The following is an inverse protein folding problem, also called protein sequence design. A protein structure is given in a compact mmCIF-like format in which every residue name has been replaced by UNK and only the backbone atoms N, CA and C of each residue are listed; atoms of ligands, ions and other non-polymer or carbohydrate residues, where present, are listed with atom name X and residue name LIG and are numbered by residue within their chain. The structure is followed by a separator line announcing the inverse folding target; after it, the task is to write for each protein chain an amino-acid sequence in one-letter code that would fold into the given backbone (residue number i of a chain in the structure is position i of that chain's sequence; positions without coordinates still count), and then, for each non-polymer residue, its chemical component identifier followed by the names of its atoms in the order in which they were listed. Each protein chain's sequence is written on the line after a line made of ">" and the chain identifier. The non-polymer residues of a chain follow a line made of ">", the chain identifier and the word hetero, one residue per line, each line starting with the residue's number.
data_IF_730315092560
#
_entry.id   IF_730315092560
#
_cell.length_a   1.000
_cell.length_b   1.000
_cell.length_c   1.000
_cell.angle_alpha   90.00
_cell.angle_beta   90.00
_cell.angle_gamma   90.00
#
_symmetry.space_group_name_H-M   'P 1'
#
loop_
_entity.id
_entity.type
_entity.pdbx_description
1 polymer ?
#
# COMPACT_ATOMS: atom_id res chain seq x y z
N UNK A 1 58.62 -2.01 18.33
CA UNK A 1 57.88 -2.21 17.44
C UNK A 1 58.15 -0.76 16.59
N UNK A 2 58.40 -0.28 15.85
CA UNK A 2 58.89 0.84 14.87
C UNK A 2 57.66 1.52 14.60
N UNK A 3 57.83 2.54 14.91
CA UNK A 3 56.61 3.78 14.54
C UNK A 3 55.99 4.04 13.50
N UNK A 4 56.87 3.49 12.50
CA UNK A 4 56.27 3.26 10.62
C UNK A 4 55.51 1.98 10.78
N UNK A 5 55.75 0.98 11.39
CA UNK A 5 54.39 -0.17 11.04
C UNK A 5 53.44 -0.06 11.93
N UNK A 6 53.04 1.21 13.08
CA UNK A 6 52.09 1.73 13.83
C UNK A 6 51.17 2.86 13.14
N UNK A 7 51.78 3.84 11.79
CA UNK A 7 51.42 4.74 11.00
C UNK A 7 50.75 3.54 10.10
N UNK A 8 51.24 2.23 9.20
CA UNK A 8 51.12 1.59 8.61
C UNK A 8 49.40 0.98 8.98
N UNK A 9 49.78 0.38 9.84
CA UNK A 9 48.38 -0.17 10.67
C UNK A 9 47.11 0.47 10.67
N UNK A 10 47.43 2.31 10.92
CA UNK A 10 46.56 3.11 10.74
C UNK A 10 45.89 3.31 9.66
N UNK A 11 46.63 3.55 8.96
CA UNK A 11 46.41 3.73 7.34
C UNK A 11 45.27 3.01 6.74
N UNK A 12 45.83 1.50 6.78
CA UNK A 12 44.79 0.40 6.67
C UNK A 12 44.04 0.28 7.46
N UNK A 13 43.51 0.31 8.68
CA UNK A 13 41.78 0.68 9.03
C UNK A 13 41.67 1.85 8.78
N UNK A 14 41.95 2.76 8.65
CA UNK A 14 41.09 3.91 8.33
C UNK A 14 40.81 3.83 6.51
N UNK A 15 41.21 3.08 5.92
CA UNK A 15 41.17 2.37 4.56
C UNK A 15 39.85 1.45 4.48
N UNK A 16 39.94 0.58 5.52
CA UNK A 16 38.89 -0.53 5.61
C UNK A 16 37.42 0.01 5.88
N UNK A 17 37.97 1.33 6.76
CA UNK A 17 36.44 2.13 6.94
C UNK A 17 35.57 3.07 6.01
N UNK A 18 36.42 3.49 4.51
CA UNK A 18 35.82 3.82 3.56
C UNK A 18 35.17 3.05 2.68
N UNK A 19 35.37 1.77 3.14
CA UNK A 19 34.50 0.86 2.21
C UNK A 19 33.37 0.36 2.39
N UNK A 20 32.99 0.26 3.70
CA UNK A 20 31.64 -0.01 4.53
C UNK A 20 30.29 0.99 4.23
N UNK A 21 30.82 1.87 3.08
CA UNK A 21 29.37 2.99 2.93
C UNK A 21 28.65 3.09 1.74
N UNK A 22 28.90 1.59 0.89
CA UNK A 22 28.04 1.72 -0.31
C UNK A 22 26.93 0.39 -0.83
N UNK A 23 26.06 0.07 -0.52
CA UNK A 23 25.07 -0.35 -1.11
C UNK A 23 23.49 0.15 -0.88
N UNK A 24 23.10 1.32 -0.93
CA UNK A 24 21.51 1.05 -1.30
C UNK A 24 21.31 0.67 -2.56
N UNK A 25 20.85 -0.32 -2.65
CA UNK A 25 20.13 -0.96 -3.92
C UNK A 25 19.93 -0.60 -4.90
N UNK A 26 20.63 -0.82 -5.96
CA UNK A 26 20.17 -0.94 -7.09
C UNK A 26 19.31 -2.20 -7.45
N UNK A 27 18.03 -1.76 -7.77
CA UNK A 27 17.27 -3.42 -8.20
C UNK A 27 16.21 -2.42 -8.86
N UNK A 28 16.71 -2.75 -10.55
CA UNK A 28 15.83 -3.35 -11.54
C UNK A 28 14.83 -3.37 -11.41
N UNK A 29 13.50 -3.20 -12.23
CA UNK A 29 12.44 -3.41 -12.44
C UNK A 29 11.51 -4.81 -12.70
N UNK A 30 12.47 -5.63 -12.07
CA UNK A 30 11.83 -6.79 -11.56
C UNK A 30 11.56 -6.93 -10.15
N UNK A 31 11.76 -5.90 -9.31
CA UNK A 31 11.27 -6.31 -7.69
C UNK A 31 10.11 -5.12 -7.84
N UNK A 32 9.02 -5.62 -7.36
CA UNK A 32 7.58 -5.28 -6.52
C UNK A 32 8.18 -3.89 -5.42
N UNK A 33 8.02 -2.88 -5.96
CA UNK A 33 8.40 -2.04 -4.68
C UNK A 33 7.70 -2.42 -3.38
N UNK A 34 8.37 -2.23 -2.20
CA UNK A 34 8.80 -2.67 -1.25
C UNK A 34 6.68 -2.33 -0.47
N UNK A 35 6.09 -0.97 -0.99
CA UNK A 35 5.11 -0.26 -0.74
C UNK A 35 3.78 -1.43 -1.00
N UNK A 36 4.26 -2.09 -1.93
CA UNK A 36 3.26 -3.05 -2.88
C UNK A 36 2.98 -3.91 -1.88
N UNK A 37 3.67 -4.64 -1.52
CA UNK A 37 3.55 -5.78 -0.35
C UNK A 37 3.15 -5.72 0.79
N UNK A 38 3.89 -3.97 1.33
CA UNK A 38 3.25 -3.75 2.53
C UNK A 38 1.41 -3.74 2.48
N UNK A 39 1.43 -2.48 1.69
CA UNK A 39 -0.12 -2.51 1.36
C UNK A 39 -0.60 -3.70 1.32
N UNK A 40 -0.46 -4.11 0.19
CA UNK A 40 -1.26 -6.10 0.14
C UNK A 40 -1.62 -6.36 1.49
N UNK A 41 -0.15 -6.76 2.42
CA UNK A 41 -0.30 -6.94 3.77
C UNK A 41 -1.19 -6.33 4.57
N UNK A 42 -0.92 -4.88 4.70
CA UNK A 42 -1.90 -4.15 5.49
C UNK A 42 -3.30 -4.40 5.19
N UNK A 43 -3.82 -4.51 4.12
CA UNK A 43 -5.14 -4.45 2.95
C UNK A 43 -6.06 -5.64 3.88
N UNK A 44 -5.12 -6.83 3.63
CA UNK A 44 -5.55 -8.77 4.39
C UNK A 44 -6.18 -8.50 5.31
N UNK A 45 -4.84 -7.68 6.53
CA UNK A 45 -5.39 -7.51 7.84
C UNK A 45 -6.46 -6.78 8.14
N UNK A 46 -6.48 -5.27 7.66
CA UNK A 46 -7.10 -4.16 8.18
C UNK A 46 -8.74 -5.13 7.48
N UNK A 47 -9.00 -5.43 5.96
CA UNK A 47 -9.89 -5.48 6.27
C UNK A 47 -10.94 -6.94 5.96
N UNK A 48 -10.09 -7.85 6.86
CA UNK A 48 -10.27 -9.48 7.74
C UNK A 48 -12.16 -9.74 7.76
N UNK A 49 -12.13 -7.88 8.25
CA UNK A 49 -14.30 -8.19 8.18
C UNK A 49 -15.05 -7.95 7.62
N UNK A 50 -14.63 -7.14 6.33
CA UNK A 50 -15.31 -7.45 5.14
C UNK A 50 -16.70 -8.26 4.85
N UNK A 51 -17.75 -7.27 5.12
CA UNK A 51 -18.46 -8.30 4.93
C UNK A 51 -19.56 -8.19 3.39
N UNK A 52 -20.75 -8.15 3.39
CA UNK A 52 -21.45 -8.56 1.50
C UNK A 52 -21.96 -7.25 1.64
N UNK A 53 -22.03 -6.05 0.80
CA UNK A 53 -21.99 -5.17 -0.27
C UNK A 53 -21.20 -4.33 0.46
N UNK A 54 -19.95 -4.45 1.39
CA UNK A 54 -19.32 -3.57 1.80
C UNK A 54 -18.39 -3.00 1.13
N UNK A 55 -17.56 -1.79 1.06
CA UNK A 55 -16.31 -1.80 0.97
C UNK A 55 -15.64 -1.84 2.27
N UNK A 56 -13.79 -1.48 2.07
CA UNK A 56 -13.35 -1.45 3.59
C UNK A 56 -12.00 -0.19 2.24
N UNK A 57 -11.51 0.64 3.51
CA UNK A 57 -10.34 1.27 3.47
C UNK A 57 -9.16 0.64 3.89
N UNK A 58 -8.72 0.10 2.34
CA UNK A 58 -7.88 -1.35 2.39
C UNK A 58 -6.19 -0.30 3.04
N UNK A 59 -5.51 0.71 2.26
CA UNK A 59 -4.47 1.61 2.35
C UNK A 59 -5.25 2.65 2.16
N UNK A 60 -3.90 4.00 2.67
CA UNK A 60 -3.65 5.42 2.35
C UNK A 60 -4.16 5.89 0.98
N UNK A 61 -5.42 6.96 1.53
CA UNK A 61 -5.10 7.98 0.41
C UNK A 61 -6.63 7.20 -0.31
N UNK A 62 -7.58 6.60 0.21
CA UNK A 62 -8.79 6.24 -0.61
C UNK A 62 -9.90 7.85 0.06
N UNK A 63 -10.49 8.30 -1.09
CA UNK A 63 -11.40 9.12 -0.81
C UNK A 63 -13.31 8.48 -0.84
N UNK A 64 -13.98 8.61 -0.47
CA UNK A 64 -15.78 8.25 -0.92
C UNK A 64 -16.17 9.17 -0.54
N UNK A 65 -17.34 9.44 -1.03
CA UNK A 65 -18.31 10.68 -0.74
C UNK A 65 -19.42 9.68 -1.09
N UNK A 66 -20.18 10.37 -0.23
CA UNK A 66 -22.03 10.18 0.06
C UNK A 66 -22.73 9.83 -0.71
N UNK A 67 -23.47 8.48 -1.03
CA UNK A 67 -24.45 8.27 -2.19
C UNK A 67 -25.58 9.55 -1.95
N UNK A 68 -25.89 10.14 -0.90
CA UNK A 68 -27.44 10.88 -0.58
C UNK A 68 -27.07 12.53 -0.77
N UNK A 69 -25.45 13.08 -0.69
CA UNK A 69 -25.41 14.26 -0.92
C UNK A 69 -23.98 14.31 -1.39
N UNK A 70 -23.29 13.63 -1.71
CA UNK A 70 -22.07 13.83 -2.29
C UNK A 70 -21.08 14.53 -1.80
N UNK A 71 -21.27 14.75 -0.25
CA UNK A 71 -20.17 15.07 0.58
C UNK A 71 -18.98 13.92 0.78
N UNK A 72 -18.32 13.81 1.09
CA UNK A 72 -17.09 13.44 1.40
C UNK A 72 -17.28 12.60 3.23
N UNK A 73 -16.95 11.00 3.19
CA UNK A 73 -17.18 11.06 4.52
C UNK A 73 -16.61 10.90 5.10
N UNK A 74 -15.76 11.82 6.15
CA UNK A 74 -14.98 11.58 7.28
C UNK A 74 -14.64 10.39 8.08
N UNK A 75 -15.40 9.65 8.38
CA UNK A 75 -15.54 8.39 9.04
C UNK A 75 -15.16 7.17 8.17
N UNK A 76 -14.39 7.34 7.10
CA UNK A 76 -13.84 6.47 6.04
C UNK A 76 -12.62 6.79 5.65
N UNK A 77 -11.89 7.03 6.67
CA UNK A 77 -10.25 7.49 6.51
C UNK A 77 -9.23 7.13 6.68
N UNK A 78 -9.70 5.50 7.77
CA UNK A 78 -8.26 4.98 8.23
C UNK A 78 -8.69 3.37 7.47
N UNK A 79 -7.24 2.87 7.55
CA UNK A 79 -7.26 0.85 7.54
C UNK A 79 -8.03 0.61 7.90
N UNK A 80 -8.70 -0.58 7.16
CA UNK A 80 -9.96 -1.46 8.00
C UNK A 80 -11.54 -0.20 8.42
N UNK A 81 -11.62 1.05 7.98
CA UNK A 81 -12.93 1.39 8.03
C UNK A 81 -13.51 0.64 7.18
N UNK A 82 -14.74 0.69 7.25
CA UNK A 82 -15.87 -0.19 6.54
C UNK A 82 -17.49 0.68 5.97
N UNK A 83 -18.04 0.45 5.41
CA UNK A 83 -18.97 1.23 4.79
C UNK A 83 -19.51 0.42 3.50
N UNK A 84 -21.16 0.17 3.75
CA UNK A 84 -22.09 -0.62 2.79
C UNK A 84 -21.96 0.62 2.17
N UNK A 85 -21.84 -0.39 0.56
CA UNK A 85 -21.87 0.18 -0.61
C UNK A 85 -22.99 1.30 -0.83
N UNK A 86 -23.96 1.05 -0.26
CA UNK A 86 -25.42 1.98 -0.29
C UNK A 86 -25.06 3.28 0.02
N UNK A 87 -24.18 3.69 0.54
CA UNK A 87 -23.90 4.77 1.70
C UNK A 87 -23.16 5.36 0.64
N UNK A 88 -22.26 5.01 -0.11
CA UNK A 88 -20.81 5.12 -0.75
C UNK A 88 -21.29 5.33 -2.54
N UNK A 89 -21.95 7.16 -2.63
CA UNK A 89 -21.98 7.28 -4.39
C UNK A 89 -20.80 7.43 -4.94
N UNK A 90 -19.47 8.03 -4.66
CA UNK A 90 -18.02 7.84 -5.43
C UNK A 90 -16.61 7.38 -4.49
N UNK A 91 -16.38 6.25 -4.82
CA UNK A 91 -15.04 6.03 -4.66
C UNK A 91 -13.72 6.18 -5.60
N UNK A 92 -12.78 6.94 -4.65
CA UNK A 92 -11.73 7.57 -5.63
C UNK A 92 -10.21 6.54 -4.41
N UNK A 93 -9.25 6.80 -5.61
CA UNK A 93 -8.24 6.00 -5.55
C UNK A 93 -6.78 6.87 -5.89
N UNK A 94 -6.06 7.10 -5.23
CA UNK A 94 -4.48 7.81 -6.02
C UNK A 94 -3.53 6.81 -6.44
N UNK A 95 -2.88 7.15 -7.78
CA UNK A 95 -1.86 6.24 -7.74
C UNK A 95 -0.98 5.77 -6.66
N UNK A 96 0.07 4.71 -6.93
CA UNK A 96 1.19 4.54 -6.52
C UNK A 96 2.59 6.13 -6.62
N UNK A 97 2.58 6.42 -5.26
CA UNK A 97 3.52 7.12 -5.93
C UNK A 97 5.06 6.40 -4.24
N UNK A 98 5.89 5.95 -5.28
CA UNK A 98 7.15 5.32 -4.14
C UNK A 98 7.80 6.32 -3.28
N UNK A 99 7.90 7.45 -3.86
CA UNK A 99 8.90 8.52 -3.18
C UNK A 99 8.25 9.06 -1.70
N UNK A 100 6.70 9.30 -1.72
CA UNK A 100 5.98 9.92 -0.38
C UNK A 100 5.12 8.78 0.28
N UNK A 101 5.83 7.60 -0.40
CA UNK A 101 5.04 6.54 0.56
C UNK A 101 3.80 5.77 0.37
N UNK A 102 2.52 6.80 -0.91
CA UNK A 102 1.26 6.81 -0.81
C UNK A 102 0.75 5.85 -1.67
N UNK A 103 -0.31 5.08 -1.79
CA UNK A 103 -1.20 4.11 -2.52
C UNK A 103 -2.49 3.72 -2.21
N UNK A 104 -3.49 4.36 -3.00
CA UNK A 104 -4.88 4.23 -2.80
C UNK A 104 -5.24 2.88 -2.88
N UNK A 105 -5.28 2.04 -2.02
CA UNK A 105 -6.39 0.85 -2.11
C UNK A 105 -7.39 0.42 -1.45
N UNK A 106 -8.91 0.05 -2.22
CA UNK A 106 -10.07 -0.33 -1.08
C UNK A 106 -10.12 -1.63 -2.04
N UNK A 107 -11.04 -2.41 -1.25
CA UNK A 107 -11.48 -3.67 -1.04
C UNK A 107 -13.16 -3.46 -0.82
N UNK A 108 -13.64 -3.89 -2.03
CA UNK A 108 -15.52 -3.93 -1.85
C UNK A 108 -15.67 -5.63 -2.43
N UNK A 109 -16.94 -6.00 -1.55
CA UNK A 109 -17.50 -7.15 -1.48
C UNK A 109 -18.62 -7.24 -2.07
N UNK A 110 -19.17 -7.26 -2.92
CA UNK A 110 -20.53 -7.28 -4.20
C UNK A 110 -21.11 -8.27 -4.30
N UNK A 111 -22.20 -8.17 -4.57
CA UNK A 111 -23.36 -9.17 -4.98
C UNK A 111 -23.63 -8.73 -6.53
N UNK A 112 -23.28 -8.60 -7.57
CA UNK A 112 -23.34 -8.41 -8.52
C UNK A 112 -23.62 -9.44 -9.52
N UNK A 113 -24.58 -9.23 -10.60
CA UNK A 113 -24.90 -10.04 -11.74
C UNK A 113 -23.92 -10.34 -12.68
N UNK A 114 -22.53 -10.50 -12.37
CA UNK A 114 -21.38 -10.44 -13.23
C UNK A 114 -21.82 -11.76 -14.36
N UNK A 115 -21.45 -11.69 -15.62
CA UNK A 115 -21.36 -12.52 -16.43
C UNK A 115 -20.38 -13.41 -16.22
N UNK A 116 -20.86 -14.73 -16.30
CA UNK A 116 -20.40 -16.28 -16.14
C UNK A 116 -20.03 -16.37 -14.33
N UNK A 117 -20.44 -15.66 -13.55
CA UNK A 117 -20.97 -16.08 -12.14
C UNK A 117 -22.11 -16.69 -11.65
N UNK A 118 -22.15 -17.69 -10.90
CA UNK A 118 -23.39 -18.20 -10.46
C UNK A 118 -24.15 -17.08 -9.87
N UNK A 119 -25.53 -16.51 -10.10
CA UNK A 119 -26.62 -15.54 -9.80
C UNK A 119 -26.29 -15.65 -8.01
N UNK A 120 -26.14 -14.12 -7.31
CA UNK A 120 -25.93 -14.26 -6.28
C UNK A 120 -24.88 -14.56 -5.31
N UNK A 121 -23.48 -14.70 -6.04
CA UNK A 121 -22.46 -14.81 -5.13
C UNK A 121 -21.67 -13.56 -5.19
N UNK A 122 -20.89 -13.71 -4.01
CA UNK A 122 -19.98 -12.44 -3.42
C UNK A 122 -18.66 -12.53 -4.04
N UNK A 123 -18.52 -11.20 -5.31
CA UNK A 123 -17.51 -11.07 -5.76
C UNK A 123 -16.33 -10.12 -5.28
N UNK A 124 -15.20 -9.95 -4.56
CA UNK A 124 -13.88 -9.17 -3.85
C UNK A 124 -13.57 -8.57 -5.24
N UNK A 125 -13.27 -6.74 -5.37
CA UNK A 125 -12.64 -6.29 -6.17
C UNK A 125 -11.49 -5.27 -5.29
N UNK A 126 -10.76 -5.75 -5.93
CA UNK A 126 -9.67 -4.77 -5.33
C UNK A 126 -9.19 -3.65 -6.31
N UNK A 127 -9.91 -2.50 -5.80
CA UNK A 127 -9.31 -1.16 -6.43
C UNK A 127 -8.74 -0.25 -5.99
N UNK A 128 -7.98 0.14 -7.07
CA UNK A 128 -6.26 0.74 -6.64
C UNK A 128 -6.32 2.25 -7.62
N UNK A 129 -4.98 3.24 -7.76
CA UNK A 129 -5.44 4.19 -9.06
C UNK A 129 -4.24 4.17 -9.76
N UNK A 130 -4.74 4.74 -11.45
CA UNK A 130 -3.70 4.39 -12.10
C UNK A 130 -3.23 5.98 -12.19
N UNK A 131 -2.24 5.92 -13.14
CA UNK A 131 -1.57 7.24 -13.47
C UNK A 131 -1.77 7.67 -14.52
#
# INVERSE_FOLDING_TARGET
>A
MSNRKIRLVLLLFGLIWLTASVSAAQNSLTDCPEIVNEALTSVGEACINLGRNEVCYGNNQVFAFSSADALQLDDFAFAGDIKSVLDVGSLITTPLDTENNLWGVAVLSLRANIPDSLPGQNVTFLMFGDS
#
